data_IF_489056760871
#
_entry.id   IF_489056760871
#
_cell.length_a   1.000
_cell.length_b   1.000
_cell.length_c   1.000
_cell.angle_alpha   90.00
_cell.angle_beta   90.00
_cell.angle_gamma   90.00
#
_symmetry.space_group_name_H-M   'P 1'
#
loop_
_entity.id
_entity.type
_entity.pdbx_description
1 polymer ?
#
# COMPACT_ATOMS: atom_id res chain seq x y z
N UNK A 1 1.14 20.28 -0.30
CA UNK A 1 1.51 18.91 1.06
C UNK A 1 0.83 18.30 0.96
N UNK A 2 1.69 17.28 1.18
CA UNK A 2 0.96 15.81 1.47
C UNK A 2 1.08 15.30 2.67
N UNK A 3 0.67 14.16 3.52
CA UNK A 3 0.73 13.61 4.59
C UNK A 3 1.04 12.04 4.62
N UNK A 4 2.27 11.77 4.67
CA UNK A 4 2.30 10.24 4.83
C UNK A 4 2.08 9.37 5.96
N UNK A 5 1.37 8.13 5.90
CA UNK A 5 1.01 7.49 6.78
C UNK A 5 1.68 6.09 6.67
N UNK A 6 2.91 5.85 7.56
CA UNK A 6 3.27 4.70 7.27
C UNK A 6 2.71 3.22 7.62
N UNK A 7 2.95 2.07 7.14
CA UNK A 7 1.94 0.88 7.40
C UNK A 7 3.13 -0.34 7.52
N UNK A 8 3.28 -0.74 9.04
CA UNK A 8 4.48 -1.92 8.86
C UNK A 8 3.19 -2.55 9.91
N UNK A 9 4.05 -3.81 9.74
CA UNK A 9 2.71 -4.96 10.66
C UNK A 9 3.47 -5.75 11.15
N UNK A 10 4.93 -6.12 10.79
CA UNK A 10 6.13 -6.60 11.69
C UNK A 10 6.30 -5.59 12.75
N UNK A 11 6.44 -6.18 14.32
CA UNK A 11 7.15 -5.70 15.60
C UNK A 11 8.40 -4.97 14.96
N UNK A 12 9.36 -6.29 14.52
CA UNK A 12 10.46 -5.58 13.79
C UNK A 12 10.91 -4.77 13.01
N UNK A 13 9.83 -4.68 12.04
CA UNK A 13 9.98 -3.65 11.10
C UNK A 13 9.23 -2.31 11.61
N UNK A 14 8.70 -2.36 12.72
CA UNK A 14 8.05 -0.73 13.20
C UNK A 14 9.68 -0.38 13.98
N UNK A 15 10.41 -1.35 14.80
CA UNK A 15 10.92 -0.31 15.44
C UNK A 15 12.18 -0.33 14.63
N UNK A 16 12.47 -0.81 13.42
CA UNK A 16 13.76 -0.65 12.63
C UNK A 16 13.28 0.99 12.14
N UNK A 17 11.92 1.28 11.70
CA UNK A 17 11.63 2.39 10.92
C UNK A 17 11.70 3.68 12.36
N UNK A 18 11.17 3.36 13.58
CA UNK A 18 11.29 4.12 14.35
C UNK A 18 12.73 4.32 14.71
N UNK A 19 13.50 3.56 14.98
CA UNK A 19 15.23 3.80 15.28
C UNK A 19 16.15 3.88 14.09
N UNK A 20 15.55 3.56 12.63
CA UNK A 20 16.53 3.77 12.23
C UNK A 20 16.50 5.28 11.14
N UNK A 21 14.86 5.48 10.75
CA UNK A 21 14.89 6.84 10.52
C UNK A 21 13.64 7.38 11.14
N UNK A 22 13.31 7.29 12.69
CA UNK A 22 12.26 8.68 13.14
C UNK A 22 10.85 8.44 12.80
N UNK A 23 10.83 6.94 12.28
CA UNK A 23 9.31 7.02 11.25
C UNK A 23 8.42 6.52 12.42
N UNK A 24 7.02 6.83 12.44
CA UNK A 24 6.27 6.37 13.56
C UNK A 24 5.38 5.79 12.62
N UNK A 25 4.99 4.53 12.81
CA UNK A 25 3.95 3.64 11.80
C UNK A 25 2.35 3.97 12.30
N UNK A 26 1.72 3.89 11.61
CA UNK A 26 -0.09 3.51 12.08
C UNK A 26 -0.38 1.96 12.04
N UNK A 27 -1.97 1.99 11.99
CA UNK A 27 -2.78 1.20 11.80
C UNK A 27 -2.72 1.05 10.25
N UNK A 28 -3.13 0.22 9.40
CA UNK A 28 -3.78 -0.07 8.19
C UNK A 28 -4.95 0.70 8.10
N UNK A 29 -6.11 0.64 8.69
CA UNK A 29 -7.53 1.50 9.32
C UNK A 29 -7.21 2.74 8.98
N UNK A 30 -6.41 3.37 10.25
CA UNK A 30 -5.98 4.41 10.16
C UNK A 30 -5.19 4.71 9.22
N UNK A 31 -4.54 4.57 8.04
CA UNK A 31 -3.58 4.80 7.48
C UNK A 31 -4.30 4.92 5.90
N UNK A 32 -5.62 4.26 5.66
CA UNK A 32 -6.38 3.80 4.47
C UNK A 32 -7.48 4.75 4.64
N UNK A 33 -8.01 5.27 5.79
CA UNK A 33 -9.11 6.88 5.82
C UNK A 33 -8.73 7.29 5.40
N UNK A 34 -9.41 7.71 3.95
CA UNK A 34 -9.35 9.10 3.45
C UNK A 34 -8.02 9.14 2.65
N UNK A 35 -7.13 8.06 2.25
CA UNK A 35 -6.06 7.95 1.14
C UNK A 35 -6.60 8.09 0.24
N UNK A 36 -5.76 9.48 -0.68
CA UNK A 36 -5.61 9.42 -2.11
C UNK A 36 -5.37 8.99 -2.75
N UNK A 37 -3.59 8.41 -2.55
CA UNK A 37 -2.69 7.42 -3.05
C UNK A 37 -2.30 6.59 -2.01
N UNK A 38 -2.30 5.29 -2.06
CA UNK A 38 -1.51 4.20 -1.16
C UNK A 38 -0.70 3.42 -2.21
N UNK A 39 0.55 3.22 -1.51
CA UNK A 39 1.48 2.31 -2.53
C UNK A 39 1.99 0.96 -1.48
N UNK A 40 1.86 0.07 -2.68
CA UNK A 40 2.24 -1.74 -2.16
C UNK A 40 3.53 -1.59 -2.26
N UNK A 41 4.23 -0.92 -1.06
CA UNK A 41 5.82 -1.79 -1.11
C UNK A 41 5.58 -2.68 -0.22
N UNK A 42 5.05 -3.92 -0.90
CA UNK A 42 5.43 -5.31 -0.53
C UNK A 42 5.59 -6.49 -1.05
N UNK A 43 6.53 -7.38 -1.34
CA UNK A 43 7.09 -8.22 -1.83
C UNK A 43 5.46 -8.72 -3.09
N UNK A 44 5.80 -9.48 -4.36
CA UNK A 44 5.42 -9.51 -5.32
C UNK A 44 4.33 -11.16 -4.77
N UNK A 45 4.85 -11.53 -4.09
CA UNK A 45 4.22 -13.15 -3.63
C UNK A 45 2.92 -12.46 -2.62
N UNK A 46 3.07 -11.52 -2.10
CA UNK A 46 2.25 -11.03 -1.29
C UNK A 46 1.07 -9.61 -1.72
N UNK A 47 1.14 -9.09 -2.65
CA UNK A 47 0.55 -7.97 -3.34
C UNK A 47 -0.97 -8.56 -3.31
N UNK A 48 -1.23 -9.69 -3.87
CA UNK A 48 -2.44 -10.42 -3.88
C UNK A 48 -2.99 -10.11 -2.74
N UNK A 49 -3.04 -10.49 -1.76
CA UNK A 49 -3.44 -10.57 -0.40
C UNK A 49 -3.46 -9.77 0.29
N UNK A 50 -2.62 -8.22 -0.29
CA UNK A 50 -2.43 -7.11 1.02
C UNK A 50 -3.52 -6.53 -0.29
N UNK A 51 -3.54 -6.88 -1.29
CA UNK A 51 -4.98 -5.55 -2.12
C UNK A 51 -6.09 -6.41 -1.88
N UNK A 52 -6.23 -7.73 -1.65
CA UNK A 52 -7.60 -7.96 -1.17
C UNK A 52 -8.05 -7.73 -0.10
N UNK A 53 -7.28 -7.90 0.96
CA UNK A 53 -7.12 -7.51 2.41
C UNK A 53 -7.89 -5.71 2.52
N UNK A 54 -7.31 -4.90 1.85
CA UNK A 54 -7.38 -3.44 1.74
C UNK A 54 -8.48 -2.92 0.91
N UNK A 55 -8.97 -3.65 -0.08
CA UNK A 55 -10.05 -3.13 -1.03
C UNK A 55 -11.47 -2.48 -0.73
N UNK A 56 -11.93 -3.16 0.24
CA UNK A 56 -12.72 -2.74 0.80
C UNK A 56 -13.17 -1.61 1.73
N UNK A 57 -11.87 -1.29 2.43
CA UNK A 57 -11.50 0.08 2.88
C UNK A 57 -10.92 1.43 1.76
N UNK A 58 -10.61 1.32 0.39
CA UNK A 58 -10.16 2.11 -0.13
C UNK A 58 -11.25 2.90 -1.22
N UNK A 59 -11.15 4.12 -0.86
CA UNK A 59 -11.99 5.03 -0.97
C UNK A 59 -11.90 5.48 -2.67
N UNK A 60 -13.45 5.82 -2.92
CA UNK A 60 -13.21 6.03 -4.68
C UNK A 60 -12.59 6.76 -5.28
N UNK A 61 -11.91 6.70 -6.32
CA UNK A 61 -10.85 7.36 -6.42
C UNK A 61 -9.70 7.39 -6.69
N UNK A 62 -9.58 6.58 -5.00
CA UNK A 62 -8.31 6.63 -4.87
C UNK A 62 -7.04 5.18 -5.52
N UNK A 63 -5.92 5.98 -5.63
CA UNK A 63 -4.88 5.56 -6.20
C UNK A 63 -4.13 4.55 -5.55
N UNK A 64 -4.03 3.13 -6.01
CA UNK A 64 -3.13 2.24 -6.03
C UNK A 64 -1.61 2.22 -6.83
N UNK A 65 -0.78 2.55 -5.97
CA UNK A 65 0.68 2.42 -6.77
C UNK A 65 1.24 1.08 -6.28
N UNK A 66 1.99 -0.07 -7.81
CA UNK A 66 2.44 -0.93 -7.11
C UNK A 66 3.77 -1.12 -8.12
N UNK A 67 5.10 -0.99 -7.21
CA UNK A 67 6.39 -0.82 -7.10
C UNK A 67 7.29 -2.29 -8.05
N UNK A 68 6.16 -3.16 -8.81
CA UNK A 68 6.60 -4.47 -9.56
C UNK A 68 5.65 -4.70 -10.50
N UNK A 69 5.95 -4.93 -11.61
CA UNK A 69 5.14 -5.15 -12.94
C UNK A 69 4.16 -6.56 -12.44
N UNK A 70 5.14 -7.71 -12.13
CA UNK A 70 4.66 -9.04 -12.01
C UNK A 70 3.51 -9.24 -11.46
N UNK A 71 2.35 -8.44 -10.42
CA UNK A 71 1.45 -8.99 -9.89
C UNK A 71 0.47 -8.38 -10.27
N UNK A 72 0.15 -6.76 -11.21
CA UNK A 72 -0.63 -6.39 -11.97
C UNK A 72 -0.59 -7.44 -12.92
N UNK A 73 0.41 -7.85 -13.82
CA UNK A 73 0.38 -8.86 -14.85
C UNK A 73 -0.71 -10.53 -15.05
N UNK A 74 0.04 -10.62 -13.22
CA UNK A 74 -0.76 -11.77 -12.92
C UNK A 74 -2.16 -11.86 -12.35
N UNK A 75 -2.91 -10.32 -12.72
CA UNK A 75 -4.38 -10.61 -12.50
C UNK A 75 -4.77 -10.33 -10.79
N UNK A 76 -3.71 -10.33 -9.87
CA UNK A 76 -3.43 -10.11 -8.29
C UNK A 76 -4.66 -8.73 -7.65
N UNK A 77 -4.73 -7.64 -8.85
CA UNK A 77 -5.24 -6.48 -8.18
C UNK A 77 -6.86 -6.80 -8.34
N UNK A 78 -7.53 -6.15 -7.36
CA UNK A 78 -9.02 -6.16 -7.24
C UNK A 78 -9.78 -5.50 -8.56
N UNK A 79 -10.54 -6.13 -9.06
CA UNK A 79 -11.39 -5.41 -10.20
C UNK A 79 -12.26 -4.20 -9.10
N UNK A 80 -11.85 -3.40 -9.57
CA UNK A 80 -12.58 -2.12 -8.81
C UNK A 80 -12.44 -1.14 -9.75
N UNK A 81 -13.32 -0.39 -10.74
CA UNK A 81 -13.38 0.55 -11.99
C UNK A 81 -13.03 1.85 -11.32
N UNK A 82 -13.64 1.91 -9.99
CA UNK A 82 -13.60 3.22 -9.20
C UNK A 82 -12.20 3.52 -8.64
N UNK A 83 -11.07 2.54 -8.99
CA UNK A 83 -9.43 2.96 -8.18
C UNK A 83 -8.89 2.92 -9.41
N UNK A 84 -7.75 4.01 -9.50
CA UNK A 84 -6.67 3.87 -10.48
C UNK A 84 -5.38 3.04 -10.06
N UNK A 85 -5.18 2.46 -11.04
CA UNK A 85 -3.83 1.45 -10.95
C UNK A 85 -3.07 2.03 -11.76
N UNK A 86 -1.81 2.59 -10.82
CA UNK A 86 -0.51 3.13 -11.07
C UNK A 86 0.53 1.66 -10.73
N UNK A 87 1.15 1.33 -12.18
CA UNK A 87 2.57 0.55 -12.04
C UNK A 87 3.92 1.45 -12.12
N UNK A 88 5.25 1.12 -11.38
CA UNK A 88 5.86 1.98 -11.89
C UNK A 88 6.84 0.95 -10.68
N UNK A 89 8.42 0.76 -11.27
CA UNK A 89 9.53 0.12 -11.07
C UNK A 89 10.63 1.49 -10.60
N UNK A 90 11.09 1.54 -9.12
CA UNK A 90 12.46 2.61 -8.70
C UNK A 90 13.68 1.69 -9.57
N UNK A 91 14.63 2.32 -9.89
CA UNK A 91 15.75 1.98 -10.56
C UNK A 91 16.94 1.74 -9.51
#
# INVERSE_FOLDING_TARGET
PYIIRHVEVSDAGRERLKTGLGIDTVSADEALNGAEVVILAVPDTHIGKVAASIEGKLASGTMVVVLDAAAPFAGHLPQRPDLTYFVTHPC
#
